data_IF_038438603006
#
_entry.id   IF_038438603006
#
_cell.length_a   1.000
_cell.length_b   1.000
_cell.length_c   1.000
_cell.angle_alpha   90.00
_cell.angle_beta   90.00
_cell.angle_gamma   90.00
#
_symmetry.space_group_name_H-M   'P 1'
#
loop_
_entity.id
_entity.type
_entity.pdbx_description
1 polymer ?
#
# COMPACT_ATOMS: atom_id res chain seq x y z
N UNK A 1 -63.35 -32.16 -0.53
CA UNK A 1 -64.09 -33.43 -1.66
C UNK A 1 -62.50 -33.51 -2.76
N UNK A 2 -62.66 -35.22 -3.11
CA UNK A 2 -61.89 -35.65 -3.98
C UNK A 2 -60.81 -35.68 -3.65
N UNK A 3 -59.36 -36.46 -3.64
CA UNK A 3 -59.44 -38.26 -3.56
C UNK A 3 -58.50 -39.02 -3.58
N UNK A 4 -57.92 -39.82 -2.88
CA UNK A 4 -57.39 -41.34 -2.87
C UNK A 4 -56.52 -41.30 -3.55
N UNK A 5 -55.15 -41.73 -3.15
CA UNK A 5 -54.68 -42.76 -2.75
C UNK A 5 -53.71 -43.28 -4.01
N UNK A 6 -52.64 -43.47 -4.17
CA UNK A 6 -51.69 -45.06 -4.96
C UNK A 6 -50.05 -44.67 -4.13
N UNK A 7 -49.87 -45.88 -3.23
CA UNK A 7 -49.08 -47.15 -3.36
C UNK A 7 -48.01 -46.87 -3.87
N UNK A 8 -46.78 -47.07 -3.01
CA UNK A 8 -46.09 -48.15 -3.34
C UNK A 8 -45.36 -49.17 -4.32
N UNK A 9 -44.00 -48.89 -4.59
CA UNK A 9 -43.06 -49.65 -5.13
C UNK A 9 -41.76 -49.42 -4.55
N UNK A 10 -41.11 -50.49 -4.07
CA UNK A 10 -39.57 -50.76 -3.56
C UNK A 10 -38.75 -51.25 -4.79
N UNK A 11 -38.36 -50.44 -5.53
CA UNK A 11 -36.95 -51.18 -6.28
C UNK A 11 -35.56 -50.68 -5.83
N UNK A 12 -35.09 -51.35 -5.91
CA UNK A 12 -33.38 -51.65 -6.90
C UNK A 12 -32.20 -50.71 -6.36
N UNK A 13 -31.59 -50.99 -5.41
CA UNK A 13 -30.62 -50.81 -5.87
C UNK A 13 -29.48 -51.54 -6.49
N UNK A 14 -29.03 -50.95 -7.67
CA UNK A 14 -27.82 -51.50 -8.82
C UNK A 14 -26.91 -50.44 -9.20
N UNK A 15 -26.26 -50.41 -9.16
CA UNK A 15 -25.07 -49.86 -10.10
C UNK A 15 -25.33 -49.28 -11.46
N UNK A 16 -24.53 -47.91 -11.49
CA UNK A 16 -23.81 -47.76 -12.71
C UNK A 16 -22.78 -46.56 -12.20
N UNK A 17 -21.60 -46.55 -12.33
CA UNK A 17 -20.51 -45.18 -12.82
C UNK A 17 -20.64 -44.27 -13.51
N UNK A 18 -20.88 -42.88 -13.48
CA UNK A 18 -19.89 -42.10 -14.54
C UNK A 18 -20.72 -40.87 -14.39
N UNK A 19 -19.67 -39.89 -13.57
CA UNK A 19 -20.06 -38.24 -14.29
C UNK A 19 -20.98 -37.60 -12.99
N UNK A 20 -20.55 -36.59 -12.19
CA UNK A 20 -20.78 -35.39 -11.42
C UNK A 20 -20.10 -35.53 -10.13
N UNK A 21 -19.55 -34.40 -10.02
CA UNK A 21 -19.45 -33.38 -8.77
C UNK A 21 -18.71 -33.80 -7.93
N UNK A 22 -17.04 -34.17 -7.51
CA UNK A 22 -16.59 -33.86 -5.79
C UNK A 22 -15.25 -32.64 -6.08
N UNK A 23 -15.72 -31.64 -6.97
CA UNK A 23 -15.02 -30.61 -5.96
C UNK A 23 -15.42 -29.85 -4.81
N UNK A 24 -14.91 -30.68 -3.99
CA UNK A 24 -15.04 -30.21 -2.63
C UNK A 24 -14.52 -29.14 -2.42
N UNK A 25 -15.35 -28.10 -1.69
CA UNK A 25 -14.73 -26.75 -1.42
C UNK A 25 -14.38 -25.67 -2.04
N UNK A 26 -15.09 -24.86 -2.59
CA UNK A 26 -15.21 -23.63 -3.76
C UNK A 26 -16.09 -23.10 -2.76
N UNK A 27 -16.12 -22.75 -1.23
CA UNK A 27 -16.85 -21.43 -0.36
C UNK A 27 -15.91 -20.53 -0.36
N UNK A 28 -15.96 -20.22 -1.63
CA UNK A 28 -15.06 -18.23 -2.19
C UNK A 28 -16.45 -17.53 -1.29
N UNK A 29 -15.77 -17.08 0.04
CA UNK A 29 -16.42 -16.00 0.45
C UNK A 29 -16.51 -15.03 0.18
N UNK A 30 -17.77 -14.26 -0.04
CA UNK A 30 -18.32 -13.09 -0.76
C UNK A 30 -17.47 -12.04 0.32
N UNK A 31 -16.34 -11.95 0.06
CA UNK A 31 -15.44 -10.84 0.70
C UNK A 31 -16.38 -9.53 0.26
N UNK A 32 -17.67 -8.77 1.34
CA UNK A 32 -18.33 -7.82 0.75
C UNK A 32 -17.45 -6.63 1.41
N UNK A 33 -16.95 -5.43 0.27
CA UNK A 33 -16.13 -4.57 0.49
C UNK A 33 -16.66 -3.72 1.54
N UNK A 34 -18.01 -3.59 2.15
CA UNK A 34 -18.11 -2.74 2.98
C UNK A 34 -18.04 -3.42 4.56
N UNK A 35 -17.96 -4.44 4.53
CA UNK A 35 -17.45 -5.26 5.67
C UNK A 35 -16.33 -5.48 6.06
N UNK A 36 -15.86 -5.63 4.88
CA UNK A 36 -14.05 -5.11 5.07
C UNK A 36 -13.80 -3.94 5.29
N UNK A 37 -14.29 -2.60 5.09
CA UNK A 37 -14.24 -1.36 5.53
C UNK A 37 -14.53 -1.25 6.52
N UNK A 38 -15.45 -2.13 7.29
CA UNK A 38 -15.78 -1.41 8.76
C UNK A 38 -15.13 -2.84 9.72
N UNK A 39 -14.11 -3.52 9.52
CA UNK A 39 -13.37 -4.61 10.06
C UNK A 39 -11.87 -3.92 9.79
N UNK A 40 -11.89 -3.00 8.96
CA UNK A 40 -10.08 -2.07 9.15
C UNK A 40 -11.00 -0.81 9.67
N UNK A 41 -11.95 -0.68 9.79
CA UNK A 41 -12.12 0.81 10.18
C UNK A 41 -12.13 0.11 12.32
N UNK A 42 -12.85 -0.52 12.63
CA UNK A 42 -12.73 -1.22 14.15
C UNK A 42 -10.83 -1.48 14.28
N UNK A 43 -10.65 -2.08 13.73
CA UNK A 43 -8.86 -2.46 14.21
C UNK A 43 -8.22 -1.02 14.24
N UNK A 44 -8.37 0.20 13.09
CA UNK A 44 -7.55 1.06 13.07
C UNK A 44 -8.37 1.99 14.45
N UNK A 45 -9.44 2.07 14.58
CA UNK A 45 -10.33 1.85 15.86
C UNK A 45 -9.48 2.29 17.01
N UNK A 46 -9.20 0.71 17.48
CA UNK A 46 -9.10 -0.19 18.23
C UNK A 46 -7.54 0.16 18.57
N UNK A 47 -6.75 -0.27 17.41
CA UNK A 47 -5.14 -0.04 17.40
C UNK A 47 -4.73 1.58 17.95
N UNK A 48 -5.68 2.80 17.35
CA UNK A 48 -5.22 4.16 17.96
C UNK A 48 -5.75 4.86 18.94
N UNK A 49 -6.59 3.95 19.63
CA UNK A 49 -7.60 4.30 20.35
C UNK A 49 -8.93 5.55 20.39
N UNK A 50 -8.73 5.73 18.94
CA UNK A 50 -9.52 6.68 17.80
C UNK A 50 -10.88 6.49 17.69
N UNK A 51 -12.10 7.51 17.72
CA UNK A 51 -13.21 7.54 17.27
C UNK A 51 -13.53 7.33 15.77
N UNK A 52 -14.57 6.92 14.82
CA UNK A 52 -14.33 7.54 13.89
C UNK A 52 -14.46 8.40 13.32
N UNK A 53 -15.24 9.60 13.98
CA UNK A 53 -15.11 11.16 13.44
C UNK A 53 -13.68 11.27 13.60
N UNK A 54 -12.96 11.22 14.54
CA UNK A 54 -11.24 11.96 14.96
C UNK A 54 -10.47 10.71 14.08
N UNK A 55 -11.13 9.47 13.74
CA UNK A 55 -10.23 9.00 12.48
C UNK A 55 -10.32 9.37 10.94
N UNK A 56 -11.42 10.33 10.80
CA UNK A 56 -11.91 10.78 9.85
C UNK A 56 -11.22 12.25 9.46
N UNK A 57 -11.43 12.69 10.51
CA UNK A 57 -10.64 13.95 10.68
C UNK A 57 -9.17 13.97 10.09
N UNK A 58 -8.15 13.04 10.83
CA UNK A 58 -6.84 12.94 10.86
C UNK A 58 -6.12 12.05 9.47
N UNK A 59 -7.23 11.21 8.87
CA UNK A 59 -6.88 10.63 7.66
C UNK A 59 -6.20 11.00 6.99
N UNK A 60 -6.36 12.56 6.77
CA UNK A 60 -5.83 13.77 5.47
C UNK A 60 -4.78 13.62 5.37
N UNK A 61 -4.71 13.37 7.05
CA UNK A 61 -3.25 14.17 7.30
C UNK A 61 -1.87 13.31 7.32
N UNK A 62 -2.68 11.91 7.67
CA UNK A 62 -2.20 10.37 7.70
C UNK A 62 -1.21 10.49 6.24
N UNK A 63 -2.36 10.41 5.45
CA UNK A 63 -2.22 10.17 4.18
C UNK A 63 -1.24 11.13 3.53
N UNK A 64 -1.49 12.36 3.47
CA UNK A 64 -0.40 13.67 3.35
C UNK A 64 1.04 13.16 3.80
N UNK A 65 1.00 13.03 5.00
CA UNK A 65 2.13 12.14 5.69
C UNK A 65 3.08 11.27 4.57
N UNK A 66 2.76 10.02 4.54
CA UNK A 66 2.96 8.98 4.20
C UNK A 66 3.17 9.36 2.68
N UNK A 67 2.72 10.24 1.83
CA UNK A 67 3.05 10.68 0.17
C UNK A 67 4.07 11.12 0.44
N UNK A 68 4.21 12.47 1.59
CA UNK A 68 5.56 13.09 1.76
C UNK A 68 6.98 12.11 1.69
N UNK A 69 6.12 10.97 2.85
CA UNK A 69 7.35 10.14 2.97
C UNK A 69 8.00 9.30 1.88
N UNK A 70 6.92 8.96 1.16
CA UNK A 70 7.33 8.36 -0.13
C UNK A 70 7.88 9.28 -0.93
N UNK A 71 7.83 10.01 -1.50
CA UNK A 71 8.17 11.55 -2.27
C UNK A 71 9.19 11.43 -1.59
N UNK A 72 9.68 11.61 -0.38
CA UNK A 72 11.20 11.96 0.20
C UNK A 72 12.23 10.82 0.31
N UNK A 73 11.81 9.21 0.35
CA UNK A 73 12.01 8.06 -0.21
C UNK A 73 12.58 7.86 -1.34
N UNK A 74 11.52 8.60 -2.38
CA UNK A 74 12.12 8.12 -3.68
C UNK A 74 13.20 9.16 -4.31
N UNK A 75 13.44 9.97 -2.66
CA UNK A 75 14.93 10.52 -3.46
C UNK A 75 15.61 10.58 -2.61
N UNK A 76 16.16 9.59 -1.69
CA UNK A 76 17.00 9.05 -0.41
C UNK A 76 17.82 7.56 -1.52
N UNK A 77 16.26 7.43 -2.18
CA UNK A 77 16.63 5.66 -2.92
C UNK A 77 17.04 5.57 -4.18
N UNK A 78 17.14 6.63 -5.02
CA UNK A 78 17.10 7.05 -6.21
C UNK A 78 19.00 7.10 -6.05
N UNK A 79 19.37 6.64 -5.50
CA UNK A 79 21.05 7.33 -5.07
C UNK A 79 21.88 5.27 -5.12
N UNK A 80 20.63 4.44 -4.37
CA UNK A 80 20.58 2.80 -4.30
C UNK A 80 20.46 2.26 -5.31
N UNK A 81 19.11 2.89 -6.39
CA UNK A 81 18.75 2.14 -7.33
C UNK A 81 20.22 2.01 -8.55
N UNK A 82 21.28 2.36 -8.19
CA UNK A 82 22.76 2.69 -8.62
C UNK A 82 23.42 1.32 -8.94
N UNK A 83 22.44 -0.10 -8.74
CA UNK A 83 23.03 -1.65 -8.38
C UNK A 83 22.48 -2.37 -9.56
N UNK A 84 21.29 -2.33 -9.81
CA UNK A 84 20.55 -3.32 -10.61
C UNK A 84 19.81 -2.44 -11.95
N UNK A 85 20.39 -1.92 -12.49
CA UNK A 85 19.38 -1.41 -13.50
C UNK A 85 19.99 -1.50 -15.07
N UNK A 86 21.41 -1.46 -15.21
CA UNK A 86 22.29 -1.96 -16.50
C UNK A 86 21.91 -3.33 -16.85
N UNK A 87 21.15 -3.94 -16.77
CA UNK A 87 21.08 -5.44 -17.62
C UNK A 87 20.14 -6.36 -18.36
N UNK A 88 20.67 -6.24 -19.39
CA UNK A 88 19.95 -6.87 -20.63
C UNK A 88 20.08 -8.15 -19.72
N UNK A 89 18.40 -9.32 -19.59
CA UNK A 89 18.01 -10.26 -19.27
C UNK A 89 18.14 -10.42 -17.87
N UNK A 90 16.83 -11.28 -17.10
CA UNK A 90 17.09 -11.81 -16.35
C UNK A 90 15.99 -11.42 -15.05
N UNK A 91 15.14 -12.79 -15.21
CA UNK A 91 13.90 -13.03 -14.51
C UNK A 91 14.25 -12.71 -12.74
N UNK A 92 13.48 -13.00 -12.13
CA UNK A 92 13.03 -12.88 -10.64
C UNK A 92 13.83 -12.55 -9.60
N UNK A 93 12.88 -11.64 -8.70
CA UNK A 93 13.75 -11.30 -7.08
C UNK A 93 12.89 -9.96 -6.76
N UNK A 94 11.61 -10.48 -5.58
CA UNK A 94 10.96 -9.11 -5.05
C UNK A 94 11.43 -8.38 -4.21
N UNK A 95 11.59 -7.08 -4.81
CA UNK A 95 11.74 -6.04 -4.06
C UNK A 95 10.54 -5.56 -4.23
N UNK A 96 9.88 -4.90 -2.76
CA UNK A 96 8.75 -3.87 -2.80
C UNK A 96 9.30 -2.45 -3.79
N UNK A 97 8.51 -2.67 -4.77
CA UNK A 97 8.77 -1.48 -6.19
C UNK A 97 7.45 -0.55 -5.33
N UNK A 98 7.81 0.61 -4.65
CA UNK A 98 7.05 1.34 -4.67
C UNK A 98 7.47 2.20 -6.18
N UNK A 99 6.54 1.94 -7.37
CA UNK A 99 6.40 1.86 -8.23
C UNK A 99 5.85 3.30 -8.92
N UNK A 100 6.88 3.88 -8.47
CA UNK A 100 6.86 5.46 -9.62
C UNK A 100 7.90 5.66 -9.90
N UNK A 101 7.92 6.31 -11.30
CA UNK A 101 9.07 7.36 -11.78
C UNK A 101 9.93 8.05 -11.02
N UNK A 102 11.08 7.96 -11.22
CA UNK A 102 12.14 8.76 -10.18
C UNK A 102 11.88 10.26 -10.48
N UNK A 103 11.80 10.90 -9.12
CA UNK A 103 11.65 12.45 -9.13
C UNK A 103 12.63 12.85 -10.48
N UNK A 104 12.12 14.29 -11.34
CA UNK A 104 12.83 14.47 -12.55
C UNK A 104 13.94 15.41 -12.09
N UNK A 105 14.24 16.02 -10.60
CA UNK A 105 15.70 16.22 -10.47
C UNK A 105 16.89 14.97 -10.02
N UNK A 106 16.08 14.24 -9.79
CA UNK A 106 16.84 12.45 -9.77
C UNK A 106 17.28 12.32 -10.66
N UNK A 107 16.39 11.85 -12.02
CA UNK A 107 16.99 11.91 -13.16
C UNK A 107 17.80 12.49 -13.96
N UNK A 108 17.69 13.86 -13.57
CA UNK A 108 18.30 15.14 -13.98
C UNK A 108 20.02 15.04 -13.82
N UNK A 109 19.78 15.06 -12.82
CA UNK A 109 21.36 14.30 -11.47
C UNK A 109 21.76 13.00 -12.60
N UNK A 110 21.03 12.64 -12.66
CA UNK A 110 22.03 10.88 -13.08
C UNK A 110 22.38 11.19 -14.47
N UNK A 111 21.55 11.58 -15.34
CA UNK A 111 21.99 11.73 -16.84
C UNK A 111 23.10 12.83 -16.89
N UNK A 112 23.49 13.74 -16.19
CA UNK A 112 24.29 14.91 -15.88
C UNK A 112 25.49 14.29 -15.36
N UNK A 113 25.62 12.85 -14.88
CA UNK A 113 26.87 12.16 -14.14
C UNK A 113 27.28 11.38 -15.37
N UNK A 114 26.48 10.84 -15.69
CA UNK A 114 26.83 9.63 -16.68
C UNK A 114 27.56 10.35 -18.12
N UNK A 115 26.88 11.47 -18.42
CA UNK A 115 27.41 12.40 -19.85
C UNK A 115 27.72 13.33 -19.90
N UNK A 116 27.58 14.43 -18.82
CA UNK A 116 27.60 15.60 -18.26
C UNK A 116 28.78 16.23 -18.25
N UNK A 117 29.24 17.76 -18.76
CA UNK A 117 30.12 17.91 -18.26
C UNK A 117 30.52 18.93 -16.49
N UNK A 118 31.41 18.65 -16.09
CA UNK A 118 31.90 19.41 -14.75
C UNK A 118 30.71 20.88 -14.45
N UNK A 119 30.30 21.34 -14.88
CA UNK A 119 29.12 22.47 -15.16
C UNK A 119 27.82 22.15 -15.05
N UNK A 120 27.44 21.28 -15.81
CA UNK A 120 26.20 21.07 -15.81
C UNK A 120 25.96 19.86 -14.60
N UNK A 121 26.57 18.84 -14.29
CA UNK A 121 27.21 18.12 -12.98
C UNK A 121 26.42 18.99 -11.77
N UNK A 122 27.46 20.25 -11.33
CA UNK A 122 27.22 21.04 -10.56
C UNK A 122 25.70 21.84 -10.71
N UNK A 123 25.33 22.42 -11.35
CA UNK A 123 24.56 22.90 -11.84
C UNK A 123 22.85 22.16 -11.30
N UNK A 124 22.88 20.80 -11.81
CA UNK A 124 22.08 19.72 -11.60
C UNK A 124 22.30 18.89 -10.29
N UNK A 125 23.48 19.49 -9.20
CA UNK A 125 23.59 18.49 -7.82
C UNK A 125 22.72 19.62 -7.04
N UNK A 126 23.31 21.16 -7.59
CA UNK A 126 22.53 22.28 -6.69
C UNK A 126 21.31 22.25 -6.83
N UNK A 127 20.16 22.07 -8.00
CA UNK A 127 19.13 21.81 -7.67
C UNK A 127 18.82 20.55 -7.48
N UNK A 128 19.34 19.44 -7.10
CA UNK A 128 18.64 18.15 -6.58
C UNK A 128 18.76 18.58 -5.12
N UNK A 129 19.67 19.25 -4.46
CA UNK A 129 19.75 19.71 -3.18
C UNK A 129 18.76 20.42 -2.38
N UNK A 130 18.28 21.57 -3.68
CA UNK A 130 17.01 22.36 -3.34
C UNK A 130 15.77 21.67 -3.29
N UNK A 131 15.74 20.63 -3.88
CA UNK A 131 14.41 20.00 -4.38
C UNK A 131 14.28 18.61 -3.05
N UNK A 132 15.65 18.15 -2.52
CA UNK A 132 15.85 17.12 -1.34
C UNK A 132 14.97 18.04 -0.07
N UNK A 133 15.54 19.11 0.40
CA UNK A 133 15.73 20.01 1.41
C UNK A 133 14.19 20.43 1.29
N UNK A 134 13.42 21.01 0.24
CA UNK A 134 12.14 21.49 0.06
C UNK A 134 11.40 20.33 0.47
N UNK A 135 11.21 18.81 -0.02
CA UNK A 135 10.79 17.79 0.44
C UNK A 135 11.11 17.29 1.61
N UNK A 136 11.80 17.47 2.57
CA UNK A 136 12.61 17.23 3.73
C UNK A 136 11.26 18.20 4.64
N UNK A 137 11.40 20.06 4.19
CA UNK A 137 11.07 20.57 4.89
C UNK A 137 8.88 20.57 4.52
N UNK A 138 8.75 20.05 3.58
CA UNK A 138 7.42 19.65 3.62
C UNK A 138 6.98 18.30 4.47
N UNK A 139 7.83 17.27 4.51
CA UNK A 139 7.29 16.22 5.18
C UNK A 139 7.30 16.57 6.69
N UNK A 140 8.79 17.09 7.07
CA UNK A 140 8.35 17.89 8.22
C UNK A 140 7.14 18.61 8.87
N UNK A 141 6.45 19.77 7.94
CA UNK A 141 5.44 20.26 8.34
C UNK A 141 4.43 19.25 8.23
N UNK A 142 4.19 18.25 7.54
CA UNK A 142 3.37 17.54 7.55
C UNK A 142 3.50 16.37 8.85
N UNK A 143 4.18 16.11 9.23
CA UNK A 143 4.23 15.36 10.45
C UNK A 143 4.08 16.48 12.04
N UNK A 144 4.17 17.66 11.83
CA UNK A 144 3.85 18.67 12.90
C UNK A 144 2.66 18.58 12.95
N UNK A 145 1.82 19.41 11.48
CA UNK A 145 0.07 19.21 11.59
C UNK A 145 -0.65 17.99 12.13
N UNK A 146 0.42 16.66 11.83
CA UNK A 146 -0.52 15.44 11.99
C UNK A 146 0.07 15.21 14.01
N UNK A 147 0.85 15.78 13.79
CA UNK A 147 1.36 16.11 15.66
C UNK A 147 0.32 16.70 16.49
N UNK A 148 -0.20 17.77 15.69
CA UNK A 148 -1.14 18.70 16.90
C UNK A 148 -2.57 18.68 16.91
N UNK A 149 -2.94 17.29 15.93
CA UNK A 149 -4.17 16.73 16.17
C UNK A 149 -4.59 15.85 16.83
N UNK A 150 -3.69 14.78 17.16
CA UNK A 150 -3.24 13.46 17.92
C UNK A 150 -3.08 13.52 19.49
N UNK A 151 -3.54 12.85 19.90
CA UNK A 151 -2.95 12.45 21.36
C UNK A 151 -1.74 11.81 21.98
N UNK A 152 -0.80 11.98 23.02
CA UNK A 152 -0.15 11.36 23.06
C UNK A 152 0.01 10.08 22.95
N UNK A 153 -0.94 8.76 23.68
CA UNK A 153 -0.89 7.86 23.00
C UNK A 153 -0.92 7.67 21.81
N UNK A 154 -2.06 8.18 20.94
CA UNK A 154 -1.99 7.99 19.60
C UNK A 154 -0.51 8.47 18.60
N UNK A 155 -0.24 9.34 19.33
CA UNK A 155 1.40 10.00 18.58
C UNK A 155 2.52 8.92 18.62
N UNK A 156 2.63 8.05 20.05
CA UNK A 156 3.51 7.07 20.42
C UNK A 156 3.40 6.31 19.35
N UNK A 157 2.23 5.80 18.66
CA UNK A 157 1.75 4.14 17.78
C UNK A 157 1.82 5.16 16.57
N UNK A 158 1.69 6.39 16.13
CA UNK A 158 2.45 7.00 15.28
C UNK A 158 3.89 6.68 14.80
N UNK A 159 4.41 7.46 16.06
CA UNK A 159 6.35 6.82 15.97
C UNK A 159 6.51 5.29 15.62
N UNK A 160 5.59 4.79 16.32
CA UNK A 160 5.51 3.48 16.55
C UNK A 160 5.77 2.61 14.96
N UNK A 161 4.51 3.13 14.24
CA UNK A 161 4.35 3.68 12.93
C UNK A 161 6.02 3.79 12.05
N UNK A 162 6.37 4.56 12.69
CA UNK A 162 7.38 5.31 11.46
C UNK A 162 6.83 6.54 11.20
N UNK A 163 5.92 7.26 11.27
CA UNK A 163 5.17 8.09 10.77
C UNK A 163 4.94 9.40 11.02
N UNK A 164 5.26 9.43 12.63
CA UNK A 164 5.93 10.48 13.34
C UNK A 164 7.26 9.71 14.14
N UNK A 165 8.11 11.07 14.19
CA UNK A 165 9.55 10.83 15.01
C UNK A 165 9.90 11.96 16.04
#
# INVERSE_FOLDING_TARGET
MKRFVKSLVLAGVASAMLGGATSVMAQRGGFDPEEMRQRIMERYQEQLGMTAEEFKAVQPLIEGVQTKQRETAAFNRGGFAFGRGGGRGGGGGGGFGFGGPPPAEVEALQKAVESGTPAEVKAKLEAYREARKKKESEYTEAREKLRKVVTPKQEAQLVLAGLLN
#
